data_IF_162437250063
#
_entry.id   IF_162437250063
#
_cell.length_a   1.000
_cell.length_b   1.000
_cell.length_c   1.000
_cell.angle_alpha   90.00
_cell.angle_beta   90.00
_cell.angle_gamma   90.00
#
_symmetry.space_group_name_H-M   'P 1'
#
loop_
_entity.id
_entity.type
_entity.pdbx_description
1 polymer ?
#
# COMPACT_ATOMS: atom_id res chain seq x y z
N UNK A 1 53.59 4.43 7.35
CA UNK A 1 52.85 4.00 6.41
C UNK A 1 52.15 2.72 6.92
N UNK A 2 52.85 2.62 7.74
CA UNK A 2 51.75 0.99 8.27
C UNK A 2 50.71 2.10 9.23
N UNK A 3 51.12 2.70 10.23
CA UNK A 3 50.35 3.24 11.17
C UNK A 3 49.30 4.14 10.76
N UNK A 4 48.94 4.80 9.39
CA UNK A 4 47.79 5.49 9.13
C UNK A 4 46.59 3.87 8.10
N UNK A 5 47.48 3.62 7.58
CA UNK A 5 46.52 2.21 7.17
C UNK A 5 45.50 1.05 8.20
N UNK A 6 46.45 1.10 9.56
CA UNK A 6 45.51 0.60 10.04
C UNK A 6 44.25 1.53 10.96
N UNK A 7 44.27 2.51 11.23
CA UNK A 7 43.79 3.84 11.48
C UNK A 7 42.63 4.15 10.33
N UNK A 8 42.50 3.78 9.16
CA UNK A 8 41.35 3.70 8.20
C UNK A 8 40.96 2.83 8.31
N UNK A 9 41.51 1.50 8.48
CA UNK A 9 40.97 0.36 9.16
C UNK A 9 40.05 0.35 9.97
N UNK A 10 40.39 0.59 11.02
CA UNK A 10 39.03 1.02 12.41
C UNK A 10 38.16 1.82 12.27
N UNK A 11 38.53 3.24 11.75
CA UNK A 11 37.68 3.49 11.33
C UNK A 11 36.47 3.31 10.30
N UNK A 12 37.20 2.66 9.08
CA UNK A 12 36.12 1.31 8.76
C UNK A 12 35.37 0.62 8.98
N UNK A 13 35.60 -0.22 9.92
CA UNK A 13 35.10 -1.28 10.52
C UNK A 13 34.09 -0.80 11.64
N UNK A 14 34.69 0.69 12.56
CA UNK A 14 33.69 0.99 13.70
C UNK A 14 32.28 1.65 12.66
N UNK A 15 32.23 2.05 12.25
CA UNK A 15 31.34 2.45 11.21
C UNK A 15 30.57 2.12 10.23
N UNK A 16 31.12 0.68 9.63
CA UNK A 16 30.23 -0.14 9.22
C UNK A 16 29.39 -0.99 10.23
N UNK A 17 29.91 -1.23 11.49
CA UNK A 17 29.29 -2.17 12.75
C UNK A 17 28.17 -0.92 13.32
N UNK A 18 28.41 0.52 12.98
CA UNK A 18 27.25 1.10 13.74
C UNK A 18 26.23 1.19 12.45
N UNK A 19 26.61 1.43 11.41
CA UNK A 19 25.61 1.22 10.58
C UNK A 19 24.78 -0.32 10.60
N UNK A 20 25.47 -0.80 10.46
CA UNK A 20 24.10 -2.19 10.84
C UNK A 20 23.32 -2.30 12.05
N UNK A 21 24.08 -1.90 13.51
CA UNK A 21 23.30 -1.79 14.47
C UNK A 21 22.20 -0.57 14.49
N UNK A 22 21.97 0.33 13.37
CA UNK A 22 21.09 1.16 12.80
C UNK A 22 20.15 0.48 12.33
N UNK A 23 20.52 -0.42 11.41
CA UNK A 23 19.51 -0.99 10.32
C UNK A 23 19.08 -2.02 11.30
N UNK A 24 19.77 -3.06 12.16
CA UNK A 24 18.98 -3.49 13.36
C UNK A 24 17.89 -2.72 14.22
N UNK A 25 18.50 -1.80 14.39
CA UNK A 25 17.37 -0.51 15.34
C UNK A 25 16.15 -0.62 14.13
N UNK A 26 16.70 0.27 13.44
CA UNK A 26 15.48 0.66 12.03
C UNK A 26 14.24 -0.37 12.03
N UNK A 27 14.55 -1.81 11.94
CA UNK A 27 13.97 -3.13 11.53
C UNK A 27 12.85 -3.58 12.44
N UNK A 28 13.18 -3.50 13.63
CA UNK A 28 12.91 -3.55 14.90
C UNK A 28 12.12 -2.47 15.56
N UNK A 29 11.93 -1.03 15.33
CA UNK A 29 11.30 -0.07 15.14
C UNK A 29 10.21 -0.28 14.07
N UNK A 30 10.14 -0.63 12.74
CA UNK A 30 9.48 -0.58 12.02
C UNK A 30 8.58 -1.88 11.86
N UNK A 31 8.63 -2.88 12.53
CA UNK A 31 7.84 -4.50 13.22
C UNK A 31 7.12 -3.64 14.45
N UNK A 32 7.75 -3.22 15.49
CA UNK A 32 6.80 -2.30 16.38
C UNK A 32 5.66 -1.83 15.93
N UNK A 33 5.79 -0.41 14.56
CA UNK A 33 4.97 0.36 14.28
C UNK A 33 4.23 -0.31 13.53
N UNK A 34 4.45 -1.57 12.56
CA UNK A 34 3.34 -2.59 12.05
C UNK A 34 2.08 -3.18 13.15
N UNK A 35 2.40 -3.10 14.26
CA UNK A 35 1.75 -3.26 15.14
C UNK A 35 0.23 -2.12 15.55
N UNK A 36 0.83 -1.01 15.57
CA UNK A 36 -0.17 0.25 16.08
C UNK A 36 -0.47 0.57 14.67
N UNK A 37 -0.04 0.13 13.57
CA UNK A 37 -0.79 0.27 12.24
C UNK A 37 -2.29 -0.88 12.38
N UNK A 38 -2.14 -1.75 12.47
CA UNK A 38 -3.01 -2.80 12.80
C UNK A 38 -4.03 -2.54 13.94
N UNK A 39 -3.56 -1.95 14.99
CA UNK A 39 -4.79 -1.42 15.66
C UNK A 39 -5.43 -0.04 15.07
N UNK A 40 -4.90 0.58 14.78
CA UNK A 40 -5.40 1.65 13.69
C UNK A 40 -6.64 1.18 12.60
N UNK A 41 -6.06 0.15 11.70
CA UNK A 41 -7.14 -0.45 11.40
C UNK A 41 -7.86 -1.13 12.29
N UNK A 42 -7.82 -1.70 12.99
CA UNK A 42 -9.38 -2.43 13.84
C UNK A 42 -9.89 -1.62 13.76
N UNK A 43 -9.86 -0.20 14.65
CA UNK A 43 -10.35 0.92 14.53
C UNK A 43 -11.32 1.64 13.23
N UNK A 44 -10.87 1.77 12.84
CA UNK A 44 -11.08 1.92 10.96
C UNK A 44 -12.65 1.00 10.62
N UNK A 45 -12.11 0.04 11.35
CA UNK A 45 -13.08 -1.05 10.91
C UNK A 45 -14.70 -0.95 11.44
N UNK A 46 -14.52 -0.34 12.90
CA UNK A 46 -15.62 -0.25 13.67
C UNK A 46 -16.51 1.13 13.13
N UNK A 47 -15.93 2.12 12.16
CA UNK A 47 -16.14 3.33 11.65
C UNK A 47 -17.75 3.26 10.97
N UNK A 48 -18.57 3.59 10.94
CA UNK A 48 -19.65 4.23 9.94
C UNK A 48 -19.02 4.24 8.54
N UNK A 49 -20.02 4.01 7.43
CA UNK A 49 -19.25 4.21 6.41
C UNK A 49 -18.96 5.68 6.07
N UNK A 50 -20.18 6.49 6.10
CA UNK A 50 -19.86 7.92 6.16
C UNK A 50 -18.41 8.38 6.23
N UNK A 51 -17.96 8.11 7.60
CA UNK A 51 -17.58 8.88 8.74
C UNK A 51 -15.88 7.66 8.24
N UNK A 52 -15.68 7.02 7.77
CA UNK A 52 -14.79 5.79 6.84
C UNK A 52 -14.40 6.12 6.31
N UNK A 53 -15.23 6.38 4.98
CA UNK A 53 -14.85 7.16 3.61
C UNK A 53 -14.52 8.30 4.01
N UNK A 54 -14.70 9.35 5.02
CA UNK A 54 -13.68 10.80 5.26
C UNK A 54 -12.57 10.40 5.77
N UNK A 55 -12.53 9.53 6.64
CA UNK A 55 -11.28 9.33 7.29
C UNK A 55 -10.11 9.03 6.33
N UNK A 56 -10.46 7.90 5.30
CA UNK A 56 -9.70 7.42 4.74
C UNK A 56 -8.76 8.00 3.83
N UNK A 57 -10.64 8.90 3.34
CA UNK A 57 -9.66 10.21 2.26
C UNK A 57 -8.63 10.94 2.39
N UNK A 58 -8.79 11.58 3.92
CA UNK A 58 -8.02 12.21 4.63
C UNK A 58 -6.56 11.86 4.84
N UNK A 59 -6.11 10.34 5.44
CA UNK A 59 -5.44 9.94 5.47
C UNK A 59 -4.74 9.51 4.45
N UNK A 60 -5.27 9.07 3.29
CA UNK A 60 -4.76 8.76 1.59
C UNK A 60 -4.09 9.70 1.48
N UNK A 61 -4.71 11.15 1.64
CA UNK A 61 -4.20 12.53 1.13
C UNK A 61 -3.08 12.61 1.56
N UNK A 62 -2.80 12.75 3.00
CA UNK A 62 -1.56 13.11 4.09
C UNK A 62 -0.83 11.85 4.22
N UNK A 63 -0.81 10.63 3.71
CA UNK A 63 0.25 9.56 3.31
C UNK A 63 0.88 10.20 1.99
N UNK A 64 0.02 10.49 0.71
CA UNK A 64 0.66 11.10 -0.18
C UNK A 64 1.54 11.75 -0.26
N UNK A 65 1.16 13.17 0.23
CA UNK A 65 1.92 14.22 0.68
C UNK A 65 3.59 13.72 1.42
N UNK A 66 3.49 13.14 2.24
CA UNK A 66 4.34 12.68 3.46
C UNK A 66 5.14 11.82 2.68
N UNK A 67 5.10 10.94 1.60
CA UNK A 67 5.35 10.19 0.43
C UNK A 67 6.27 11.04 -0.81
N UNK A 68 5.51 11.79 -0.74
CA UNK A 68 6.09 12.68 -2.05
C UNK A 68 7.72 13.75 -1.70
N UNK A 69 7.28 14.32 -0.10
CA UNK A 69 8.36 15.36 0.48
C UNK A 69 9.28 14.15 0.75
N UNK A 70 8.85 13.23 1.82
CA UNK A 70 10.44 11.98 2.07
C UNK A 70 11.15 11.60 0.67
N UNK A 71 10.55 11.28 -0.37
CA UNK A 71 10.69 10.84 -1.23
C UNK A 71 11.65 11.66 -2.20
N UNK A 72 11.66 13.23 -1.37
CA UNK A 72 12.34 13.75 -2.42
C UNK A 72 14.01 14.05 -1.23
N UNK A 73 13.68 13.61 -0.39
CA UNK A 73 14.78 13.97 0.73
C UNK A 73 15.53 12.36 0.34
N UNK A 74 15.03 11.26 0.20
CA UNK A 74 16.06 9.96 0.09
C UNK A 74 16.51 10.03 -1.16
N UNK A 75 16.10 10.48 -2.80
CA UNK A 75 16.03 11.03 -3.54
C UNK A 75 17.67 12.04 -3.78
N UNK A 76 17.68 13.23 -3.39
CA UNK A 76 18.18 14.06 -2.56
C UNK A 76 19.52 13.30 -1.94
N UNK A 77 19.44 12.53 -1.07
CA UNK A 77 20.57 11.50 -0.41
C UNK A 77 21.25 10.95 -0.97
N UNK A 78 20.72 10.82 -2.48
CA UNK A 78 21.48 9.71 -3.26
C UNK A 78 21.33 7.99 -2.59
N UNK A 79 20.36 7.89 -1.84
CA UNK A 79 19.56 6.38 -1.16
C UNK A 79 19.33 5.65 -2.51
N UNK A 80 19.88 4.51 -2.63
CA UNK A 80 18.96 3.66 -3.62
C UNK A 80 18.90 2.09 -3.05
N UNK A 81 18.18 1.25 -3.24
CA UNK A 81 17.48 0.15 -2.67
C UNK A 81 18.89 -0.65 -3.07
N UNK A 82 20.01 -0.48 -3.61
CA UNK A 82 21.58 -1.32 -3.59
C UNK A 82 22.59 -0.87 -2.89
N UNK A 83 22.42 0.57 -2.63
CA UNK A 83 23.33 1.30 -1.28
C UNK A 83 23.10 1.22 0.09
N UNK A 84 23.98 0.50 0.91
CA UNK A 84 24.22 0.24 2.71
C UNK A 84 22.91 0.89 3.22
N UNK A 85 22.18 1.50 4.40
CA UNK A 85 21.74 1.72 4.95
C UNK A 85 22.37 3.02 5.17
N UNK A 86 21.35 4.06 5.26
CA UNK A 86 21.46 5.27 5.16
C UNK A 86 22.62 5.54 6.32
N UNK A 87 23.52 6.92 6.51
CA UNK A 87 24.48 7.19 7.87
C UNK A 87 23.68 8.23 8.41
N UNK A 88 22.92 9.11 7.32
CA UNK A 88 22.38 11.05 7.43
C UNK A 88 21.26 10.38 7.98
N UNK A 89 20.50 10.88 9.20
CA UNK A 89 19.76 10.59 10.25
C UNK A 89 18.15 11.13 9.54
N UNK A 90 18.51 12.46 8.67
CA UNK A 90 17.58 12.74 7.87
C UNK A 90 16.86 12.28 6.63
N UNK A 91 18.13 11.36 6.03
CA UNK A 91 17.52 10.25 4.84
C UNK A 91 17.28 9.02 5.83
N UNK A 92 17.68 8.44 6.76
CA UNK A 92 16.68 7.67 7.52
C UNK A 92 15.09 7.80 7.92
N UNK A 93 14.94 8.82 8.29
CA UNK A 93 13.68 9.44 8.79
C UNK A 93 12.54 9.28 7.40
N UNK A 94 12.99 10.02 6.32
CA UNK A 94 12.39 9.72 5.36
C UNK A 94 11.96 8.61 4.67
N UNK A 95 13.22 7.23 4.94
CA UNK A 95 13.10 6.24 4.66
C UNK A 95 12.06 5.26 5.15
N UNK A 96 11.91 5.79 6.43
CA UNK A 96 10.89 5.11 7.85
C UNK A 96 10.05 5.46 7.62
N UNK A 97 9.56 7.02 6.92
CA UNK A 97 8.30 7.54 6.71
C UNK A 97 7.90 7.13 5.23
N UNK A 98 8.56 6.98 4.25
CA UNK A 98 8.13 5.96 3.13
C UNK A 98 7.84 4.57 3.52
N UNK A 99 8.43 3.72 3.67
CA UNK A 99 7.47 2.73 4.23
C UNK A 99 6.47 2.26 5.08
N UNK A 100 6.80 3.05 6.18
CA UNK A 100 5.85 3.13 7.12
C UNK A 100 4.18 3.25 7.20
N UNK A 101 4.75 4.71 5.73
CA UNK A 101 3.44 4.94 5.66
C UNK A 101 2.85 4.25 4.22
N UNK A 102 3.63 3.41 3.53
CA UNK A 102 2.93 2.82 2.43
C UNK A 102 2.84 1.50 2.90
N UNK A 103 3.42 0.43 4.47
CA UNK A 103 2.98 -0.27 4.59
C UNK A 103 1.40 -0.10 5.44
N UNK A 104 1.59 1.24 5.77
CA UNK A 104 0.06 1.35 6.57
C UNK A 104 -1.20 1.08 6.04
N UNK A 105 -0.77 1.61 4.74
CA UNK A 105 -2.04 2.18 3.67
C UNK A 105 -2.05 1.14 3.03
N UNK A 106 -1.07 0.09 2.73
CA UNK A 106 -1.51 -1.23 1.84
C UNK A 106 -2.46 -2.21 2.99
N UNK A 107 -2.15 -2.21 4.51
CA UNK A 107 -3.23 -2.77 5.48
C UNK A 107 -4.78 -2.16 5.08
N UNK A 108 -4.94 -0.70 4.94
CA UNK A 108 -5.88 -0.13 4.70
C UNK A 108 -6.85 -0.84 3.49
N UNK A 109 -5.97 -0.72 2.60
CA UNK A 109 -6.16 -1.48 0.85
C UNK A 109 -7.02 -2.95 1.06
N UNK A 110 -6.20 -3.91 1.96
CA UNK A 110 -6.56 -4.89 1.66
C UNK A 110 -7.43 -5.19 2.78
N UNK A 111 -7.98 -4.51 3.98
CA UNK A 111 -9.13 -4.96 5.07
C UNK A 111 -10.00 -3.95 4.51
N UNK A 112 -9.97 -2.98 3.93
CA UNK A 112 -11.03 -1.88 3.23
C UNK A 112 -11.02 -1.79 2.08
N UNK A 113 -10.94 -2.66 1.02
CA UNK A 113 -11.02 -2.15 -0.19
C UNK A 113 -11.98 -1.94 -1.03
N UNK A 114 -13.20 -2.03 -0.88
CA UNK A 114 -14.41 -1.51 -1.51
C UNK A 114 -13.87 -0.08 -1.00
N UNK A 115 -14.00 0.59 0.10
CA UNK A 115 -13.55 2.13 0.57
C UNK A 115 -12.57 2.69 -0.70
N UNK A 116 -11.75 2.23 -0.45
CA UNK A 116 -9.77 2.56 -1.09
C UNK A 116 -10.33 2.64 -2.22
N UNK A 117 -10.64 1.57 -2.98
CA UNK A 117 -10.97 1.63 -5.08
C UNK A 117 -11.86 2.52 -4.98
N UNK A 118 -12.52 2.91 -3.91
CA UNK A 118 -13.86 4.21 -4.41
C UNK A 118 -12.77 5.49 -4.53
N UNK A 119 -11.91 5.53 -3.56
CA UNK A 119 -11.31 7.04 -3.38
C UNK A 119 -10.07 7.17 -4.67
N UNK A 120 -9.69 5.67 -4.77
CA UNK A 120 -8.39 5.69 -5.88
C UNK A 120 -9.32 5.97 -7.18
N UNK A 121 -10.31 5.32 -7.28
CA UNK A 121 -10.64 5.82 -8.95
C UNK A 121 -11.17 7.82 -9.00
N UNK A 122 -11.58 7.83 -7.49
CA UNK A 122 -12.14 9.60 -7.68
C UNK A 122 -10.71 10.44 -7.78
N UNK A 123 -9.67 9.79 -7.50
CA UNK A 123 -8.18 10.73 -7.21
C UNK A 123 -7.27 9.74 -7.92
N UNK A 124 -7.67 9.96 -9.22
CA UNK A 124 -6.49 9.28 -9.98
C UNK A 124 -4.85 8.82 -10.06
N UNK A 125 -5.11 11.00 -9.46
CA UNK A 125 -3.37 11.79 -9.51
C UNK A 125 -2.29 10.90 -8.44
N UNK A 126 -2.87 10.08 -7.49
CA UNK A 126 -2.60 9.53 -6.31
C UNK A 126 -1.94 8.73 -6.71
N UNK A 127 -2.24 7.47 -7.98
CA UNK A 127 -1.91 6.25 -7.91
C UNK A 127 -0.46 5.95 -8.50
N UNK A 128 0.22 7.81 -9.24
CA UNK A 128 1.73 7.98 -9.60
C UNK A 128 2.59 7.66 -8.75
N UNK A 129 1.90 8.28 -7.05
CA UNK A 129 2.64 8.08 -5.94
C UNK A 129 2.85 7.03 -5.35
N UNK A 130 1.25 6.24 -5.04
CA UNK A 130 1.17 4.96 -4.90
C UNK A 130 2.13 3.68 -5.09
N UNK A 131 1.98 3.81 -7.03
CA UNK A 131 2.78 2.75 -7.36
C UNK A 131 3.81 3.04 -7.27
N UNK A 132 4.85 4.32 -7.03
CA UNK A 132 6.24 4.24 -6.77
C UNK A 132 6.50 4.00 -5.67
N UNK A 133 5.56 4.10 -4.38
CA UNK A 133 6.12 4.21 -3.31
C UNK A 133 5.61 2.64 -3.18
N UNK A 134 4.91 1.55 -3.57
CA UNK A 134 4.89 0.15 -3.59
C UNK A 134 6.10 -0.83 -4.23
N UNK A 135 6.46 -0.10 -5.64
CA UNK A 135 8.16 -0.54 -6.15
C UNK A 135 9.13 -0.24 -5.19
N UNK A 136 9.31 0.94 -4.68
CA UNK A 136 10.05 1.43 -4.14
C UNK A 136 10.37 0.57 -2.30
N UNK A 137 8.92 0.26 -1.39
CA UNK A 137 9.18 -0.83 -1.07
C UNK A 137 9.55 -2.40 -1.29
N UNK A 138 8.91 -2.84 -2.67
CA UNK A 138 9.23 -4.13 -3.19
C UNK A 138 11.28 -3.96 -3.06
N UNK A 139 11.51 -2.97 -3.47
CA UNK A 139 13.09 -2.89 -3.79
C UNK A 139 13.79 -2.75 -2.43
N UNK A 140 13.47 -2.18 -1.18
CA UNK A 140 14.07 -2.14 -0.48
C UNK A 140 13.58 -3.10 0.58
N UNK A 141 12.86 -4.63 0.04
CA UNK A 141 12.45 -5.53 1.04
C UNK A 141 13.37 -6.01 1.58
N UNK A 142 14.64 -5.53 1.72
CA UNK A 142 15.61 -6.33 2.57
C UNK A 142 15.34 -5.68 4.42
N UNK A 143 15.06 -4.56 4.34
CA UNK A 143 14.63 -4.25 5.36
C UNK A 143 13.17 -4.18 6.14
N UNK A 144 12.58 -5.45 5.49
CA UNK A 144 11.34 -5.68 5.80
C UNK A 144 11.16 -6.85 6.12
N UNK A 145 10.27 -7.32 7.39
CA UNK A 145 9.71 -8.84 7.70
C UNK A 145 9.15 -9.27 6.35
N UNK A 146 8.99 -10.66 6.71
CA UNK A 146 8.65 -11.80 5.45
C UNK A 146 6.84 -11.50 5.41
N UNK A 147 6.64 -11.27 7.04
CA UNK A 147 4.50 -10.66 6.49
C UNK A 147 4.94 -9.82 5.66
N UNK A 148 5.60 -8.06 5.97
CA UNK A 148 5.10 -6.63 5.30
C UNK A 148 5.24 -7.31 3.81
N UNK A 149 6.78 -8.22 3.21
CA UNK A 149 6.78 -8.55 2.40
C UNK A 149 5.55 -8.99 1.76
N UNK A 150 4.94 -10.34 1.91
CA UNK A 150 3.97 -10.87 1.63
C UNK A 150 2.60 -9.85 1.24
N UNK A 151 2.00 -9.14 2.32
CA UNK A 151 1.66 -8.34 2.19
C UNK A 151 1.08 -7.27 1.33
N UNK A 152 2.55 -6.54 1.13
CA UNK A 152 2.77 -5.68 0.34
C UNK A 152 2.34 -6.45 -1.67
N UNK A 153 2.97 -8.13 -1.93
CA UNK A 153 2.54 -8.65 -2.50
C UNK A 153 1.09 -8.73 -2.92
N UNK A 154 0.25 -8.81 -2.17
CA UNK A 154 -1.41 -8.82 -1.94
C UNK A 154 -1.66 -7.50 -2.12
N UNK A 155 -1.30 -5.72 -1.95
CA UNK A 155 -1.70 -5.24 -2.29
C UNK A 155 -1.35 -4.67 -3.48
N UNK A 156 -0.38 -5.27 -4.55
CA UNK A 156 -0.02 -5.43 -5.78
C UNK A 156 -1.04 -5.70 -6.61
N UNK A 157 -1.08 -6.96 -5.94
CA UNK A 157 -2.62 -7.74 -6.88
C UNK A 157 -4.14 -7.18 -6.76
N UNK A 158 -4.25 -6.64 -5.21
CA UNK A 158 -5.22 -5.79 -4.98
C UNK A 158 -5.64 -4.97 -6.25
N UNK A 159 -4.55 -4.32 -5.77
CA UNK A 159 -4.29 -2.88 -6.91
C UNK A 159 -4.16 -2.88 -8.79
N UNK A 160 -4.25 -3.96 -9.25
CA UNK A 160 -3.61 -4.45 -10.59
C UNK A 160 -2.27 -4.03 -10.59
N UNK A 161 -1.37 -3.78 -9.94
CA UNK A 161 -0.35 -3.14 -10.62
C UNK A 161 0.76 -4.11 -11.13
N UNK A 162 0.84 -5.59 -10.70
CA UNK A 162 1.16 -6.38 -11.10
C UNK A 162 0.60 -7.20 -12.22
N UNK A 163 0.88 -8.38 -12.89
CA UNK A 163 -0.21 -9.33 -13.09
C UNK A 163 -1.26 -10.34 -11.90
N UNK A 164 -1.99 -10.24 -12.24
CA UNK A 164 -2.89 -10.73 -11.02
C UNK A 164 -2.96 -12.44 -11.01
N UNK A 165 -2.61 -12.38 -10.66
CA UNK A 165 -2.87 -14.65 -9.95
C UNK A 165 -4.31 -14.93 -10.67
N UNK A 166 -4.42 -15.64 -11.29
CA UNK A 166 -5.96 -16.31 -11.53
C UNK A 166 -6.78 -16.60 -10.14
N UNK A 167 -5.58 -17.24 -9.56
CA UNK A 167 -6.41 -17.72 -8.09
C UNK A 167 -6.91 -17.02 -6.91
N UNK A 168 -5.68 -15.38 -7.42
CA UNK A 168 -5.92 -14.61 -6.24
C UNK A 168 -7.29 -14.13 -5.62
N UNK A 169 -6.94 -14.27 -4.04
CA UNK A 169 -8.01 -13.90 -3.07
C UNK A 169 -7.43 -13.10 -2.31
N UNK A 170 -8.33 -12.16 -1.98
CA UNK A 170 -7.62 -10.98 -0.92
C UNK A 170 -8.35 -11.52 0.73
N UNK A 171 -7.37 -12.16 1.40
CA UNK A 171 -7.81 -12.79 2.50
C UNK A 171 -8.87 -12.21 3.69
N UNK A 172 -8.74 -10.84 3.60
CA UNK A 172 -9.22 -9.52 4.32
C UNK A 172 -10.42 -9.18 3.98
N UNK A 173 -10.91 -9.77 2.94
CA UNK A 173 -12.23 -8.83 2.04
C UNK A 173 -13.40 -9.44 2.39
N UNK A 174 -13.54 -10.59 3.31
CA UNK A 174 -14.54 -11.53 3.50
C UNK A 174 -14.89 -11.36 5.13
N UNK A 175 -14.08 -10.50 5.85
CA UNK A 175 -14.19 -11.23 7.66
C UNK A 175 -14.68 -9.63 7.74
N UNK A 176 -15.08 -8.45 7.02
CA UNK A 176 -15.18 -7.11 7.36
C UNK A 176 -16.56 -6.35 7.57
N UNK A 177 -17.48 -6.99 6.21
CA UNK A 177 -18.35 -6.19 5.65
C UNK A 177 -20.05 -6.92 4.83
N UNK A 178 -20.86 -7.18 5.02
CA UNK A 178 -22.15 -7.39 4.50
C UNK A 178 -22.48 -6.08 3.72
N UNK A 179 -21.43 -5.63 3.18
CA UNK A 179 -21.70 -5.07 1.43
C UNK A 179 -21.89 -5.89 0.51
N UNK A 180 -23.46 -6.09 0.66
CA UNK A 180 -24.01 -6.74 -0.72
C UNK A 180 -23.60 -5.44 -1.60
N UNK A 181 -22.53 -6.19 -2.78
CA UNK A 181 -22.40 -4.78 -4.02
C UNK A 181 -23.87 -4.92 -4.44
N UNK A 182 -24.47 -3.12 -4.24
CA UNK A 182 -25.31 -3.02 -5.53
C UNK A 182 -25.27 -2.74 -6.97
N UNK A 183 -23.86 -3.68 -7.38
CA UNK A 183 -23.63 -3.10 -8.69
C UNK A 183 -23.99 -4.60 -9.44
N UNK A 184 -23.96 -5.26 -8.19
CA UNK A 184 -24.58 -7.04 -8.86
C UNK A 184 -26.19 -6.64 -9.11
N UNK A 185 -26.63 -6.09 -7.87
CA UNK A 185 -28.02 -6.09 -8.22
C UNK A 185 -28.38 -4.70 -9.35
N UNK A 186 -27.88 -4.25 -9.42
CA UNK A 186 -27.99 -3.41 -10.78
C UNK A 186 -27.91 -4.23 -12.10
N UNK A 187 -26.80 -5.09 -12.72
CA UNK A 187 -26.69 -6.08 -13.47
C UNK A 187 -27.89 -7.03 -13.84
N UNK A 188 -28.78 -7.25 -12.40
CA UNK A 188 -29.51 -7.93 -12.12
C UNK A 188 -30.90 -7.66 -12.68
N UNK A 189 -30.70 -6.59 -12.42
CA UNK A 189 -32.40 -5.34 -12.24
C UNK A 189 -32.18 -5.38 -14.41
N UNK A 190 -31.25 -4.38 -14.65
CA UNK A 190 -31.23 -4.65 -15.98
C UNK A 190 -31.30 -5.69 -17.15
N UNK A 191 -30.65 -6.64 -16.55
CA UNK A 191 -31.18 -7.93 -17.32
C UNK A 191 -32.81 -8.48 -17.37
N UNK A 192 -33.15 -8.56 -16.42
CA UNK A 192 -34.58 -8.73 -15.97
C UNK A 192 -35.70 -7.61 -16.11
N UNK A 193 -35.50 -6.65 -16.88
CA UNK A 193 -36.06 -5.03 -17.46
C UNK A 193 -36.11 -5.81 -19.23
N UNK A 194 -34.58 -6.08 -19.46
CA UNK A 194 -34.83 -6.20 -21.10
C UNK A 194 -35.27 -8.00 -21.42
N UNK A 195 -35.36 -8.73 -20.67
CA UNK A 195 -36.58 -9.20 -21.16
C UNK A 195 -38.02 -9.65 -21.10
N UNK A 196 -38.55 -8.12 -20.11
CA UNK A 196 -40.11 -8.01 -20.15
C UNK A 196 -40.81 -6.80 -21.53
N UNK A 197 -39.35 -6.52 -22.29
CA UNK A 197 -39.99 -5.85 -23.06
C UNK A 197 -40.02 -6.67 -24.80
N UNK A 198 -40.46 -7.44 -25.14
CA UNK A 198 -41.12 -8.22 -25.84
C UNK A 198 -42.60 -7.89 -26.02
N UNK A 199 -43.38 -7.48 -26.15
CA UNK A 199 -44.71 -6.96 -26.79
C UNK A 199 -45.07 -8.05 -27.89
N UNK A 200 -47.00 -8.52 -28.06
CA UNK A 200 -47.24 -9.08 -28.91
C UNK A 200 -46.60 -8.52 -30.26
N UNK A 201 -46.27 -9.31 -31.11
CA UNK A 201 -46.09 -9.21 -32.36
C UNK A 201 -47.77 -10.23 -32.90
N UNK A 202 -48.53 -8.86 -33.85
CA UNK A 202 -49.37 -9.14 -34.46
C UNK A 202 -48.93 -9.50 -35.81
N UNK A 203 -49.24 -11.14 -35.65
CA UNK A 203 -49.01 -11.78 -37.05
C UNK A 203 -49.95 -11.84 -38.24
N UNK A 204 -49.89 -10.92 -39.14
CA UNK A 204 -51.08 -10.75 -40.11
C UNK A 204 -51.41 -12.05 -41.12
N UNK A 205 -52.47 -12.47 -40.93
CA UNK A 205 -53.42 -13.49 -41.68
C UNK A 205 -53.71 -12.96 -42.55
N UNK A 206 -53.21 -13.64 -43.81
CA UNK A 206 -53.70 -13.29 -45.16
C UNK A 206 -54.56 -14.20 -45.71
N UNK A 207 -55.67 -13.94 -46.00
CA UNK A 207 -57.01 -14.11 -46.94
C UNK A 207 -58.26 -14.15 -46.08
#
# INVERSE_FOLDING_TARGET
MLTITARAQQETDESKSRSKLDEELFEKLFAQRRKDHMEAVRTLLKMDNYRLYQTISVLTEKMVDVIESSRSVVEKGGFSSNSSFPEDTNVRDALSSILENTAFFGDVILHLPNVTHRILRARQKWNSTIHWSLSFVNQTRHLLDKSTIAMIRLVEQELNITERDPSYFNPYASSGSTCKDEDTAKRKRSVKRAKRRKGPQMTKIEL
#
